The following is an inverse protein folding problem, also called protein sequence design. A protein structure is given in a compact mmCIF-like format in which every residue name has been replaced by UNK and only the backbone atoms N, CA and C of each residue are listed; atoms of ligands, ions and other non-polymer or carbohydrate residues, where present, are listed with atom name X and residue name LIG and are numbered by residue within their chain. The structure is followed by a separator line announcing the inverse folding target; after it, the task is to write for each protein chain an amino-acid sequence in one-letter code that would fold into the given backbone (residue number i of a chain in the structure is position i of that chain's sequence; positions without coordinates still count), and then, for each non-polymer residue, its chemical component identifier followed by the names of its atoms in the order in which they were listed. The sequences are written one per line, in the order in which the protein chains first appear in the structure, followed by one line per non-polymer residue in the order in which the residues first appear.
data_IF_205978578234
#
_entry.id   IF_205978578234
#
_cell.length_a   1.000
_cell.length_b   1.000
_cell.length_c   1.000
_cell.angle_alpha   90.00
_cell.angle_beta   90.00
_cell.angle_gamma   90.00
#
_symmetry.space_group_name_H-M   'P 1'
#
loop_
_entity.id
_entity.type
_entity.pdbx_description
1 polymer ?
#
# COMPACT_ATOMS: atom_id res chain seq x y z
N UNK A 1 9.48 -22.42 -39.80
CA UNK A 1 8.44 -23.22 -38.97
C UNK A 1 8.98 -22.45 -37.67
N UNK A 2 8.20 -21.68 -37.31
CA UNK A 2 8.77 -21.05 -36.09
C UNK A 2 8.11 -21.20 -35.07
N UNK A 3 8.85 -22.12 -34.23
CA UNK A 3 8.89 -22.49 -32.92
C UNK A 3 8.85 -21.55 -31.74
N UNK A 4 7.69 -21.20 -31.74
CA UNK A 4 7.19 -20.37 -30.01
C UNK A 4 8.50 -21.08 -29.20
N UNK A 5 8.54 -19.97 -28.22
CA UNK A 5 9.58 -19.85 -27.62
C UNK A 5 9.00 -21.37 -26.57
N UNK A 6 8.29 -21.58 -26.14
CA UNK A 6 7.65 -22.24 -25.57
C UNK A 6 8.05 -23.94 -25.70
N UNK A 7 7.94 -23.97 -26.82
CA UNK A 7 8.24 -25.34 -27.83
C UNK A 7 10.04 -25.34 -27.51
N UNK A 8 10.65 -24.71 -27.83
CA UNK A 8 12.04 -24.47 -27.34
C UNK A 8 12.47 -24.66 -25.92
N UNK A 9 11.55 -24.42 -25.07
CA UNK A 9 12.01 -24.36 -23.85
C UNK A 9 11.75 -25.72 -23.54
N UNK A 10 10.51 -27.29 -24.06
CA UNK A 10 10.32 -28.51 -23.83
C UNK A 10 11.52 -29.39 -24.60
N UNK A 11 12.27 -28.49 -25.58
CA UNK A 11 13.41 -29.28 -26.31
C UNK A 11 14.32 -29.72 -25.70
N UNK A 12 14.83 -28.43 -24.84
CA UNK A 12 15.94 -28.16 -23.97
C UNK A 12 16.20 -29.09 -22.71
N UNK A 13 14.74 -29.23 -22.38
CA UNK A 13 14.98 -30.12 -21.18
C UNK A 13 14.61 -31.54 -21.40
N UNK A 14 14.43 -31.89 -22.80
CA UNK A 14 14.20 -33.33 -23.02
C UNK A 14 16.38 -33.55 -23.12
N UNK A 15 17.13 -32.58 -23.63
CA UNK A 15 17.86 -32.90 -24.18
C UNK A 15 19.50 -33.50 -23.03
N UNK A 16 19.01 -32.59 -22.36
CA UNK A 16 19.86 -32.40 -20.85
C UNK A 16 19.70 -33.93 -19.77
N UNK A 17 19.07 -35.21 -20.03
CA UNK A 17 18.83 -35.81 -19.03
C UNK A 17 20.34 -36.88 -18.82
N UNK A 18 21.07 -37.07 -19.52
CA UNK A 18 22.60 -36.97 -19.35
C UNK A 18 23.67 -35.76 -19.32
N UNK A 19 23.98 -36.36 -17.99
CA UNK A 19 25.28 -35.85 -17.14
C UNK A 19 25.16 -34.34 -17.12
N UNK A 20 25.03 -34.36 -15.54
CA UNK A 20 25.47 -33.28 -14.45
C UNK A 20 24.38 -32.58 -13.69
N UNK A 21 23.97 -32.96 -12.56
CA UNK A 21 23.79 -32.12 -11.20
C UNK A 21 24.30 -30.57 -11.56
N UNK A 22 23.09 -29.80 -11.40
CA UNK A 22 23.04 -28.02 -11.18
C UNK A 22 23.58 -27.10 -12.11
N UNK A 23 22.85 -27.26 -13.51
CA UNK A 23 22.83 -26.08 -14.50
C UNK A 23 21.13 -25.86 -14.49
N UNK A 24 20.36 -26.51 -14.31
CA UNK A 24 18.92 -26.13 -14.21
C UNK A 24 18.62 -24.79 -13.08
N UNK A 25 19.24 -23.99 -13.08
CA UNK A 25 18.58 -23.26 -12.14
C UNK A 25 18.70 -21.90 -12.92
N UNK A 26 18.13 -20.71 -12.99
CA UNK A 26 18.26 -19.11 -13.42
C UNK A 26 17.61 -19.16 -14.65
N UNK A 27 16.30 -19.70 -15.21
CA UNK A 27 15.46 -18.77 -16.13
C UNK A 27 14.32 -18.53 -15.77
N UNK A 28 13.69 -17.20 -15.87
CA UNK A 28 12.97 -16.60 -15.52
C UNK A 28 11.33 -18.19 -15.64
N UNK A 29 10.62 -18.27 -15.19
CA UNK A 29 9.63 -19.35 -15.69
C UNK A 29 8.51 -18.80 -16.13
N UNK A 30 8.16 -17.32 -16.11
CA UNK A 30 7.33 -16.60 -16.74
C UNK A 30 7.88 -15.70 -17.68
N UNK A 31 6.89 -15.65 -18.53
CA UNK A 31 7.18 -13.92 -19.48
C UNK A 31 7.23 -13.11 -18.71
N UNK A 32 6.35 -12.59 -18.01
CA UNK A 32 6.21 -11.12 -17.40
C UNK A 32 6.19 -11.37 -15.89
N UNK A 33 7.04 -10.54 -14.92
CA UNK A 33 6.25 -10.21 -13.59
C UNK A 33 5.33 -10.09 -13.41
N UNK A 34 4.72 -10.05 -14.07
CA UNK A 34 2.74 -9.65 -13.77
C UNK A 34 2.54 -11.06 -13.59
N UNK A 35 2.91 -12.14 -14.70
CA UNK A 35 2.48 -13.41 -14.56
C UNK A 35 3.47 -13.89 -12.78
N UNK A 36 4.01 -14.21 -12.68
CA UNK A 36 5.09 -14.33 -11.45
C UNK A 36 4.63 -13.96 -10.06
N UNK A 37 4.10 -12.54 -10.08
CA UNK A 37 3.25 -12.35 -9.00
C UNK A 37 2.28 -12.65 -8.93
N UNK A 38 1.33 -13.11 -10.11
CA UNK A 38 -0.20 -13.40 -10.09
C UNK A 38 -0.28 -14.97 -9.28
N UNK A 39 0.97 -15.67 -9.39
CA UNK A 39 1.42 -16.89 -8.89
C UNK A 39 1.88 -16.92 -7.72
N UNK A 40 2.77 -16.12 -7.50
CA UNK A 40 3.29 -15.76 -6.22
C UNK A 40 4.58 -16.68 -5.92
N UNK A 41 4.97 -16.44 -7.06
CA UNK A 41 6.14 -17.17 -7.05
C UNK A 41 7.82 -16.02 -7.10
N UNK A 42 7.91 -16.09 -5.73
CA UNK A 42 9.46 -15.21 -5.59
C UNK A 42 10.69 -15.06 -6.32
N UNK A 43 10.68 -16.99 -6.20
CA UNK A 43 11.87 -16.89 -7.08
C UNK A 43 11.89 -16.80 -8.86
N UNK A 44 10.84 -16.74 -9.18
CA UNK A 44 10.34 -16.04 -10.54
C UNK A 44 10.86 -14.99 -10.45
N UNK A 45 10.35 -14.31 -9.77
CA UNK A 45 10.14 -12.75 -9.59
C UNK A 45 11.52 -12.08 -9.51
N UNK A 46 12.56 -13.01 -8.55
CA UNK A 46 14.07 -12.52 -8.09
C UNK A 46 14.65 -12.51 -9.13
N UNK A 47 14.59 -13.61 -10.10
CA UNK A 47 15.04 -14.28 -11.45
C UNK A 47 14.73 -12.95 -12.65
N UNK A 48 13.54 -12.91 -12.89
CA UNK A 48 13.17 -11.78 -13.58
C UNK A 48 13.80 -10.00 -13.12
N UNK A 49 14.02 -10.09 -12.02
CA UNK A 49 14.51 -8.99 -11.47
C UNK A 49 15.81 -8.56 -11.36
N UNK A 50 16.79 -9.52 -11.47
CA UNK A 50 18.61 -10.08 -12.10
C UNK A 50 18.33 -9.51 -13.65
N UNK A 51 17.86 -9.78 -14.53
CA UNK A 51 17.79 -10.05 -15.97
C UNK A 51 17.53 -8.37 -16.12
N UNK A 52 16.38 -8.13 -15.72
CA UNK A 52 15.70 -6.72 -16.00
C UNK A 52 15.20 -6.35 -15.02
N UNK A 53 15.69 -5.65 -13.97
CA UNK A 53 16.07 -4.49 -13.15
C UNK A 53 14.39 -3.07 -13.21
N UNK A 54 14.56 -3.20 -14.51
CA UNK A 54 13.33 -2.27 -14.40
C UNK A 54 11.67 -2.56 -14.54
N UNK A 55 11.71 -3.74 -14.70
CA UNK A 55 10.42 -4.34 -14.51
C UNK A 55 9.82 -4.23 -12.72
N UNK A 56 11.07 -3.90 -11.74
CA UNK A 56 10.74 -3.63 -10.20
C UNK A 56 9.61 -2.42 -10.69
N UNK A 57 9.53 -1.53 -11.60
CA UNK A 57 8.87 -0.54 -11.91
C UNK A 57 7.17 -0.90 -12.90
N UNK A 58 7.96 -1.34 -14.08
CA UNK A 58 7.36 -1.56 -15.25
C UNK A 58 6.86 -3.08 -15.54
N UNK A 59 5.56 -3.39 -15.16
CA UNK A 59 4.97 -4.56 -15.57
C UNK A 59 4.53 -4.00 -16.87
N UNK A 60 3.45 -5.71 -16.85
CA UNK A 60 2.79 -5.19 -18.60
C UNK A 60 1.39 -4.41 -18.16
N UNK A 61 0.80 -4.15 -17.26
CA UNK A 61 -0.31 -3.69 -16.94
C UNK A 61 0.00 -1.91 -16.51
N UNK A 62 -0.68 -1.36 -17.63
CA UNK A 62 -0.60 0.03 -17.89
C UNK A 62 -1.02 1.13 -16.53
N UNK A 63 -1.67 0.74 -15.94
CA UNK A 63 -2.31 1.45 -14.80
C UNK A 63 -1.88 0.61 -13.18
N UNK A 64 -1.41 -0.32 -13.08
CA UNK A 64 -1.03 -1.19 -11.92
C UNK A 64 0.61 -1.37 -11.62
N UNK A 65 1.12 -0.88 -11.36
CA UNK A 65 2.53 -0.80 -11.11
C UNK A 65 2.61 -2.96 -10.37
N UNK A 66 3.58 -3.45 -10.60
CA UNK A 66 4.30 -4.52 -10.03
C UNK A 66 4.05 -4.49 -8.20
N UNK A 67 4.65 -3.10 -7.76
CA UNK A 67 4.48 -3.43 -6.08
C UNK A 67 3.11 -3.50 -6.09
N UNK A 68 1.90 -2.62 -6.64
CA UNK A 68 0.72 -2.31 -6.32
C UNK A 68 0.20 -3.30 -6.46
N UNK A 69 0.31 -3.92 -7.49
CA UNK A 69 0.27 -5.78 -7.60
C UNK A 69 -0.08 -7.09 -6.49
N UNK A 70 1.40 -6.34 -6.43
CA UNK A 70 1.70 -7.70 -5.11
C UNK A 70 1.08 -7.22 -3.72
N UNK A 71 0.70 -5.64 -3.73
CA UNK A 71 0.23 -5.49 -2.50
C UNK A 71 -0.84 -5.22 -2.55
N UNK A 72 -1.75 -5.53 -3.62
CA UNK A 72 -3.56 -6.24 -3.46
C UNK A 72 -3.96 -7.66 -3.23
N UNK A 73 -2.48 -8.76 -3.87
CA UNK A 73 -2.71 -9.91 -3.97
C UNK A 73 -2.88 -10.59 -2.60
N UNK A 74 -1.63 -9.69 -1.28
CA UNK A 74 -0.93 -10.00 -0.55
C UNK A 74 0.21 -11.39 -0.72
N UNK A 75 0.65 -10.48 -1.41
CA UNK A 75 1.92 -11.29 -2.18
C UNK A 75 3.34 -10.40 -0.83
N UNK A 76 3.40 -10.57 0.19
CA UNK A 76 4.18 -9.49 1.43
C UNK A 76 5.88 -9.98 1.03
N UNK A 77 5.94 -10.95 1.03
CA UNK A 77 7.22 -11.20 0.00
C UNK A 77 8.01 -10.59 -1.02
N UNK A 78 6.96 -10.57 -2.04
CA UNK A 78 7.24 -10.77 -3.69
C UNK A 78 7.26 -8.53 -3.03
N UNK A 79 6.34 -7.81 -2.28
CA UNK A 79 6.03 -6.80 -2.34
C UNK A 79 7.41 -5.95 -1.88
N UNK A 80 8.32 -6.95 -0.87
CA UNK A 80 9.11 -6.54 -0.07
C UNK A 80 10.35 -6.52 -0.86
N UNK A 81 10.92 -7.66 -1.78
CA UNK A 81 11.42 -7.54 -2.74
C UNK A 81 11.68 -6.94 -4.09
N UNK A 82 10.41 -6.34 -4.14
CA UNK A 82 10.05 -5.43 -5.29
C UNK A 82 10.42 -3.57 -4.74
N UNK A 83 10.38 -3.37 -3.79
CA UNK A 83 11.07 -2.50 -2.61
C UNK A 83 12.41 -2.48 -2.46
N UNK A 84 12.70 -3.42 -2.22
CA UNK A 84 14.20 -3.56 -2.10
C UNK A 84 15.31 -3.30 -3.52
N UNK A 85 14.12 -3.81 -4.87
CA UNK A 85 15.04 -3.47 -6.12
C UNK A 85 14.63 -2.14 -6.56
N UNK A 86 14.03 -1.19 -5.76
CA UNK A 86 14.02 0.02 -6.57
C UNK A 86 12.27 0.14 -7.17
N UNK A 87 11.58 -0.71 -6.97
CA UNK A 87 10.09 -0.11 -7.60
C UNK A 87 9.74 1.02 -7.22
N UNK A 88 9.47 2.24 -8.24
CA UNK A 88 8.87 2.81 -7.47
C UNK A 88 7.43 3.04 -6.52
N UNK A 89 7.80 3.33 -5.43
CA UNK A 89 6.94 3.41 -4.22
C UNK A 89 5.80 4.43 -4.32
N UNK A 90 5.68 5.42 -5.23
CA UNK A 90 4.70 6.45 -5.34
C UNK A 90 4.14 6.11 -6.46
N UNK A 91 3.86 5.35 -7.44
CA UNK A 91 3.28 5.27 -8.36
C UNK A 91 1.95 4.94 -8.28
N UNK A 92 0.81 6.32 -8.79
CA UNK A 92 -0.60 6.10 -8.23
C UNK A 92 -1.24 4.92 -9.51
N UNK A 93 -1.91 4.33 -8.58
CA UNK A 93 -2.90 3.46 -9.56
C UNK A 93 -3.99 3.94 -10.29
N UNK A 94 -5.05 3.45 -11.02
CA UNK A 94 -6.16 4.39 -11.92
C UNK A 94 -7.13 4.98 -10.76
N UNK A 95 -7.29 4.79 -9.33
CA UNK A 95 -7.46 5.82 -8.78
C UNK A 95 -6.91 6.82 -7.51
N UNK A 96 -5.69 7.02 -8.35
CA UNK A 96 -4.69 8.12 -7.80
C UNK A 96 -4.46 7.11 -6.06
N UNK A 97 -4.35 6.20 -6.17
CA UNK A 97 -4.11 5.59 -4.53
C UNK A 97 -2.74 5.07 -4.74
N UNK A 98 -1.59 5.54 -4.09
CA UNK A 98 -0.27 4.77 -3.67
C UNK A 98 -0.09 3.51 -3.14
N UNK A 99 0.93 3.11 -3.26
CA UNK A 99 1.44 1.79 -2.29
C UNK A 99 0.89 1.84 -0.58
N UNK A 100 1.09 3.17 -0.18
CA UNK A 100 0.36 3.53 1.24
C UNK A 100 -0.38 2.98 1.78
N UNK A 101 -1.85 3.71 0.74
CA UNK A 101 -3.06 3.18 0.73
C UNK A 101 -3.59 2.30 0.31
N UNK A 102 -2.97 1.35 -0.64
CA UNK A 102 -3.11 0.13 -0.92
C UNK A 102 -2.83 -0.68 0.20
N UNK A 103 -1.56 -0.89 1.61
CA UNK A 103 -1.33 -1.02 2.61
C UNK A 103 -2.25 -1.06 3.64
N UNK A 104 -2.95 0.62 3.87
CA UNK A 104 -4.07 0.48 5.01
C UNK A 104 -5.77 -0.53 4.07
N UNK A 105 -5.77 -0.33 2.70
CA UNK A 105 -7.01 -1.07 2.59
C UNK A 105 -6.60 -2.79 2.89
N UNK A 106 -5.52 -3.08 2.48
CA UNK A 106 -5.14 -4.78 2.56
C UNK A 106 -4.70 -5.27 4.36
N UNK A 107 -4.81 -3.86 5.34
CA UNK A 107 -3.84 -4.04 6.85
C UNK A 107 -2.38 -4.77 7.14
N UNK A 108 -1.99 -3.97 6.39
CA UNK A 108 -0.20 -4.48 5.85
C UNK A 108 0.92 -3.52 6.46
N UNK A 109 0.77 -3.29 7.90
CA UNK A 109 1.44 -2.68 8.62
C UNK A 109 3.58 -2.66 8.16
N UNK A 110 3.78 -4.00 8.50
CA UNK A 110 4.90 -3.96 7.99
C UNK A 110 5.42 -3.61 6.18
N UNK A 111 4.56 -3.55 5.48
CA UNK A 111 4.70 -3.19 4.19
C UNK A 111 4.80 -1.39 3.60
N UNK A 112 3.66 -1.02 4.95
CA UNK A 112 3.59 0.29 4.80
C UNK A 112 5.20 0.63 5.70
N UNK A 113 5.70 0.09 6.24
CA UNK A 113 7.21 0.16 7.51
C UNK A 113 8.36 0.57 6.04
N UNK A 114 8.00 -0.56 5.29
CA UNK A 114 8.58 -0.64 4.08
C UNK A 114 9.22 0.40 3.23
N UNK A 115 7.81 0.87 2.53
CA UNK A 115 7.21 1.54 1.73
C UNK A 115 7.80 2.95 2.24
N UNK A 116 7.66 3.53 3.66
CA UNK A 116 8.12 4.80 4.38
C UNK A 116 9.68 5.01 4.65
N UNK A 117 10.58 3.74 5.03
CA UNK A 117 12.00 3.91 4.76
C UNK A 117 12.26 3.66 3.19
N UNK A 118 11.54 3.44 2.42
CA UNK A 118 11.70 3.40 0.83
C UNK A 118 11.64 4.76 0.48
N UNK A 119 11.25 5.67 1.30
CA UNK A 119 10.88 7.34 1.13
C UNK A 119 9.62 7.52 0.31
N UNK A 120 8.74 6.38 0.60
CA UNK A 120 7.01 6.68 -0.06
C UNK A 120 6.59 8.00 0.65
N UNK A 121 5.89 8.71 0.03
CA UNK A 121 5.30 9.76 0.56
C UNK A 121 3.84 9.62 1.12
N UNK A 122 3.80 9.98 2.60
CA UNK A 122 3.18 9.89 3.65
C UNK A 122 1.29 10.37 3.00
N UNK A 123 1.43 11.69 2.34
CA UNK A 123 0.62 12.81 2.22
C UNK A 123 -0.28 12.86 1.04
N UNK A 124 0.32 12.00 -0.28
CA UNK A 124 -0.15 12.14 -1.11
C UNK A 124 -2.09 11.73 -1.30
N UNK A 125 -3.06 12.71 -2.23
CA UNK A 125 -4.04 12.19 -1.89
C UNK A 125 -4.39 11.08 -3.27
N UNK A 126 -5.66 10.24 -2.46
CA UNK A 126 -6.17 9.64 -3.63
C UNK A 126 -7.25 10.11 -4.68
N UNK A 127 -8.39 9.52 -5.32
CA UNK A 127 -9.24 10.32 -6.20
C UNK A 127 -10.29 11.08 -5.14
N UNK A 128 -10.37 10.69 -4.07
CA UNK A 128 -11.21 10.96 -3.00
C UNK A 128 -11.04 12.05 -2.58
N UNK A 129 -9.74 12.60 -2.36
CA UNK A 129 -8.66 13.46 -2.00
C UNK A 129 -8.54 13.14 -0.49
N UNK A 130 -8.25 11.94 -0.01
CA UNK A 130 -7.90 11.51 1.20
C UNK A 130 -6.35 11.20 1.30
N UNK A 131 -5.75 11.23 2.32
CA UNK A 131 -4.32 10.96 2.43
C UNK A 131 -4.58 9.38 2.98
N UNK A 132 -3.63 8.62 2.64
CA UNK A 132 -3.33 7.52 3.59
C UNK A 132 -3.85 7.43 5.53
N UNK A 133 -3.05 8.26 5.69
CA UNK A 133 -3.90 8.71 7.56
C UNK A 133 -5.66 8.78 7.21
N UNK A 134 -6.48 9.36 6.57
CA UNK A 134 -7.76 9.68 6.34
C UNK A 134 -7.97 7.93 5.93
N UNK A 135 -7.78 7.67 4.92
CA UNK A 135 -8.73 6.43 5.27
C UNK A 135 -8.10 5.30 6.03
N UNK A 136 -7.00 5.19 6.96
CA UNK A 136 -6.16 4.74 8.25
C UNK A 136 -7.54 4.43 9.46
N UNK A 137 -7.89 6.13 9.46
CA UNK A 137 -8.54 6.43 10.20
C UNK A 137 -10.49 6.13 9.85
N UNK A 138 -10.79 6.67 8.77
CA UNK A 138 -11.98 6.04 8.60
C UNK A 138 -12.06 4.52 8.64
N UNK A 139 -10.97 3.66 8.63
CA UNK A 139 -11.57 2.32 8.70
C UNK A 139 -10.57 1.59 10.06
N UNK A 140 -10.47 2.44 10.50
CA UNK A 140 -10.21 2.32 12.07
C UNK A 140 -8.92 1.27 12.20
N UNK A 141 -7.96 1.39 11.61
CA UNK A 141 -6.76 0.82 11.13
C UNK A 141 -5.36 1.48 11.80
N UNK A 142 -5.61 1.00 13.59
CA UNK A 142 -4.50 1.78 14.40
C UNK A 142 -3.44 1.54 14.09
N UNK A 143 -3.05 0.07 13.89
CA UNK A 143 -1.63 -0.38 13.93
C UNK A 143 -0.73 0.45 12.30
N UNK A 144 -1.43 0.52 11.30
CA UNK A 144 -0.96 1.39 10.42
C UNK A 144 -1.22 2.90 10.19
N UNK A 145 -2.15 3.24 11.17
CA UNK A 145 -2.07 4.94 11.14
C UNK A 145 -0.90 5.13 12.27
N UNK A 146 -0.21 4.33 13.03
CA UNK A 146 0.88 4.90 14.40
C UNK A 146 2.24 4.61 13.08
N UNK A 147 2.06 3.63 12.14
CA UNK A 147 3.21 3.20 11.47
C UNK A 147 3.15 4.95 10.32
N UNK A 148 2.02 5.03 9.75
CA UNK A 148 2.35 6.66 9.01
C UNK A 148 2.66 7.49 9.94
N UNK A 149 1.87 7.92 10.81
CA UNK A 149 2.49 9.08 11.58
C UNK A 149 3.99 8.97 12.19
N UNK A 150 4.54 7.77 12.64
CA UNK A 150 5.84 7.96 13.11
C UNK A 150 6.75 7.64 11.65
N UNK A 151 6.12 7.60 10.83
CA UNK A 151 6.76 7.64 9.51
C UNK A 151 6.90 9.13 8.44
N UNK A 152 6.14 10.18 9.21
CA UNK A 152 6.44 11.49 9.15
C UNK A 152 5.18 11.59 8.11
N UNK A 153 3.73 11.22 8.02
CA UNK A 153 2.09 11.51 7.57
C UNK A 153 2.34 12.68 8.36
N UNK A 154 1.73 13.82 8.07
CA UNK A 154 0.52 14.72 8.89
C UNK A 154 -0.32 14.46 8.97
N UNK A 155 -0.81 14.32 10.69
CA UNK A 155 -2.20 13.71 11.22
C UNK A 155 -2.54 15.17 11.27
N UNK A 156 -2.58 16.03 10.94
CA UNK A 156 -3.23 17.50 10.61
C UNK A 156 -3.49 17.84 9.28
N UNK A 157 -3.35 17.04 8.14
CA UNK A 157 -3.06 17.00 7.00
C UNK A 157 -4.85 17.28 6.58
N UNK A 158 -5.17 18.39 5.75
CA UNK A 158 -6.55 18.69 4.99
C UNK A 158 -7.04 17.68 3.70
N UNK A 159 -8.33 16.82 3.70
CA UNK A 159 -8.88 16.05 2.36
C UNK A 159 -8.91 17.30 2.11
N UNK A 160 -9.23 16.97 0.46
CA UNK A 160 -9.72 17.43 -0.48
C UNK A 160 -11.40 18.63 0.19
N UNK A 161 -12.29 17.97 1.30
CA UNK A 161 -13.10 18.30 2.06
C UNK A 161 -12.57 19.36 3.19
N UNK A 162 -11.37 19.73 3.03
CA UNK A 162 -10.92 20.40 4.77
C UNK A 162 -11.24 19.43 5.77
N UNK A 163 -11.61 18.21 5.78
CA UNK A 163 -11.74 17.61 6.82
C UNK A 163 -10.38 16.52 7.25
N UNK A 164 -9.72 17.10 8.24
CA UNK A 164 -8.59 16.14 9.37
C UNK A 164 -9.39 14.38 9.11
N UNK A 165 -7.78 13.35 9.48
CA UNK A 165 -8.16 12.65 9.83
C UNK A 165 -9.09 11.79 11.32
N UNK A 166 -8.82 13.26 11.99
CA UNK A 166 -9.67 13.18 13.05
C UNK A 166 -11.36 13.09 13.03
N UNK A 167 -11.75 14.12 11.66
CA UNK A 167 -13.09 13.50 11.45
C UNK A 167 -13.37 12.57 10.94
N UNK A 168 -12.75 12.06 10.21
CA UNK A 168 -13.16 10.34 9.97
C UNK A 168 -12.94 9.20 10.64
N UNK A 169 -11.61 9.67 11.85
CA UNK A 169 -12.23 8.74 13.06
C UNK A 169 -13.33 9.33 14.05
N UNK A 170 -13.44 10.24 14.19
CA UNK A 170 -15.03 10.60 14.90
C UNK A 170 -16.15 10.00 14.05
N UNK A 171 -16.54 9.83 12.95
CA UNK A 171 -17.56 9.25 12.45
C UNK A 171 -17.68 7.53 12.62
N UNK A 172 -16.65 6.72 12.41
CA UNK A 172 -16.66 5.41 12.77
C UNK A 172 -15.05 4.65 13.19
N UNK A 173 -14.10 5.78 13.88
CA UNK A 173 -12.74 5.39 14.45
C UNK A 173 -13.29 5.11 15.76
N UNK A 174 -12.74 3.73 16.75
CA UNK A 174 -12.17 2.96 17.77
C UNK A 174 -11.61 4.66 18.86
N UNK A 175 -12.15 4.79 20.25
CA UNK A 175 -11.35 5.30 21.37
C UNK A 175 -10.30 5.52 21.14
N UNK A 176 -9.31 4.51 20.51
CA UNK A 176 -7.64 4.54 20.50
C UNK A 176 -7.34 5.24 19.05
N UNK A 177 -8.35 5.54 18.39
CA UNK A 177 -7.60 6.03 16.96
C UNK A 177 -8.10 7.72 17.19
N UNK A 178 -8.78 8.10 18.12
CA UNK A 178 -9.54 9.20 18.03
C UNK A 178 -8.26 9.67 18.97
N UNK A 179 -7.67 9.02 19.64
CA UNK A 179 -7.11 9.51 21.04
C UNK A 179 -5.54 9.51 20.55
N UNK A 180 -4.73 8.44 19.35
CA UNK A 180 -3.90 8.57 19.05
C UNK A 180 -3.92 10.01 17.84
N UNK A 181 -4.75 10.52 17.31
CA UNK A 181 -5.21 11.60 16.61
C UNK A 181 -5.24 12.97 17.58
N UNK A 182 -5.40 12.96 18.66
CA UNK A 182 -5.42 14.29 19.74
C UNK A 182 -3.81 14.13 20.01
N UNK A 183 -3.47 12.77 20.65
CA UNK A 183 -2.21 12.98 20.84
C UNK A 183 -0.71 13.76 20.05
N UNK A 184 -1.41 13.29 18.63
CA UNK A 184 -0.44 13.78 17.31
C UNK A 184 -0.83 14.98 17.41
N UNK A 185 -1.63 15.86 18.27
CA UNK A 185 -1.55 17.27 17.95
C UNK A 185 -3.17 17.91 17.11
N UNK A 186 -3.80 17.10 16.29
CA UNK A 186 -4.76 17.53 15.53
C UNK A 186 -6.26 18.31 16.48
N UNK A 187 -5.84 19.89 16.03
CA UNK A 187 -6.86 20.54 17.00
C UNK A 187 -8.30 19.86 16.41
N UNK A 188 -9.26 19.72 17.57
CA UNK A 188 -10.83 19.25 17.46
C UNK A 188 -11.36 19.83 16.91
N UNK A 189 -11.45 21.65 17.29
CA UNK A 189 -11.67 22.70 16.44
C UNK A 189 -11.95 22.40 15.12
N UNK A 190 -10.82 22.38 14.23
CA UNK A 190 -11.21 22.31 13.24
C UNK A 190 -12.27 22.14 12.17
N UNK A 191 -12.90 22.63 10.97
CA UNK A 191 -13.78 22.86 10.40
C UNK A 191 -13.90 22.34 9.31
N UNK A 192 -14.43 21.15 8.52
CA UNK A 192 -14.54 20.97 7.48
C UNK A 192 -15.05 21.85 6.58
N UNK A 193 -15.27 21.82 5.12
CA UNK A 193 -16.05 22.62 4.29
C UNK A 193 -17.85 22.86 4.34
N UNK A 194 -18.35 21.26 5.44
CA UNK A 194 -19.77 21.77 5.51
C UNK A 194 -20.30 22.93 6.46
N UNK A 195 -19.08 22.90 7.23
CA UNK A 195 -18.78 23.07 8.90
C UNK A 195 -19.03 22.27 10.27
N UNK A 196 -18.85 21.22 9.75
CA UNK A 196 -18.58 20.15 10.84
C UNK A 196 -17.21 20.41 11.57
N UNK A 197 -17.48 20.27 12.93
CA UNK A 197 -16.12 19.74 13.87
C UNK A 197 -16.20 18.14 13.66
N UNK A 198 -14.82 17.49 14.48
CA UNK A 198 -15.03 16.37 14.38
C UNK A 198 -16.16 15.97 15.93
N UNK A 199 -16.11 16.66 16.84
CA UNK A 199 -17.59 16.33 17.80
C UNK A 199 -18.94 16.40 17.23
N UNK A 200 -19.36 17.09 16.11
CA UNK A 200 -20.40 17.46 15.52
C UNK A 200 -20.81 16.02 14.49
N UNK A 201 -19.70 15.68 14.08
CA UNK A 201 -19.65 14.06 13.34
C UNK A 201 -19.69 13.29 14.19
N UNK A 202 -18.86 12.68 15.54
CA UNK A 202 -19.29 12.00 16.28
C UNK A 202 -20.63 11.74 17.18
N UNK A 203 -20.87 12.82 17.10
CA UNK A 203 -22.56 12.97 17.61
C UNK A 203 -24.00 12.58 16.55
N UNK A 204 -23.28 13.33 15.25
CA UNK A 204 -24.46 12.96 14.46
C UNK A 204 -24.04 10.86 14.08
N UNK A 205 -23.11 10.53 14.26
CA UNK A 205 -22.84 8.93 13.92
C UNK A 205 -23.07 8.24 15.33
N UNK A 206 -23.41 8.76 16.46
CA UNK A 206 -23.31 8.44 17.77
C UNK A 206 -22.28 7.64 17.98
N UNK A 207 -21.16 7.56 17.77
CA UNK A 207 -19.78 7.35 18.11
C UNK A 207 -19.75 7.93 19.87
N UNK A 208 -20.17 7.40 21.23
CA UNK A 208 -19.93 7.99 22.24
C UNK A 208 -18.78 7.85 22.58
N UNK A 209 -18.21 6.85 22.05
CA UNK A 209 -16.58 7.02 22.56
C UNK A 209 -16.03 8.04 22.36
N UNK A 210 -15.60 8.29 21.03
CA UNK A 210 -15.10 9.73 20.15
C UNK A 210 -15.80 11.08 20.79
N UNK A 211 -17.15 10.92 21.33
CA UNK A 211 -17.83 12.10 21.91
C UNK A 211 -16.86 12.39 23.10
N UNK A 212 -17.09 11.47 23.95
CA UNK A 212 -16.49 11.48 25.17
C UNK A 212 -15.19 12.27 25.51
N UNK A 213 -14.81 11.50 24.70
CA UNK A 213 -13.14 11.58 24.33
C UNK A 213 -12.99 13.36 23.79
N UNK A 214 -13.57 13.80 23.23
CA UNK A 214 -13.63 15.44 22.55
C UNK A 214 -14.08 16.18 22.98
N UNK A 215 -15.09 15.68 24.03
CA UNK A 215 -16.07 16.88 25.09
C UNK A 215 -14.49 17.00 25.95
N UNK A 216 -13.71 15.84 26.18
CA UNK A 216 -12.58 16.60 27.41
C UNK A 216 -11.41 17.16 26.91
N UNK A 217 -11.43 17.08 25.36
CA UNK A 217 -9.89 17.32 24.97
C UNK A 217 -10.61 19.37 24.74
N UNK A 218 -11.54 19.83 24.89
CA UNK A 218 -12.35 21.05 24.44
C UNK A 218 -11.90 21.87 26.26
#
# INVERSE_FOLDING_TARGET
MNMTPRILRLFVIACALITATSVYADTAQYDTIDEAIARGDLEDVKLQLVEHPERASKGKHPKLSPLNQSILRKKDKIALVLIASGADVNAPDSSKRTALHLCVDRDLPTIATALLKAKAKPDEWDKAGWTPLHNAAAKDRLAIAKVLIDGGANPKALSERGGTPLHEAAASGSAEMVQLLLDSGVDPSVKAESGDTALSIAIANKNEAAVNLLQSSN
#
